data_IF_161903856591
#
_entry.id   IF_161903856591
#
_cell.length_a   1.000
_cell.length_b   1.000
_cell.length_c   1.000
_cell.angle_alpha   90.00
_cell.angle_beta   90.00
_cell.angle_gamma   90.00
#
_symmetry.space_group_name_H-M   'P 1'
#
loop_
_entity.id
_entity.type
_entity.pdbx_description
1 polymer ?
#
# COMPACT_ATOMS: atom_id res chain seq x y z
N UNK A 1 6.77 12.12 7.42
CA UNK A 1 5.95 11.23 6.63
C UNK A 1 5.60 10.31 7.60
N UNK A 2 4.15 10.12 7.81
CA UNK A 2 3.05 9.05 8.34
C UNK A 2 3.08 8.24 7.53
N UNK A 3 2.31 6.97 7.67
CA UNK A 3 2.29 5.64 7.67
C UNK A 3 1.14 5.47 6.26
N UNK A 4 0.15 6.89 6.21
CA UNK A 4 -0.47 7.22 5.05
C UNK A 4 -0.07 7.81 3.79
N UNK A 5 1.21 8.41 4.18
CA UNK A 5 1.87 9.19 2.81
C UNK A 5 2.68 8.16 2.61
N UNK A 6 3.12 7.11 2.99
CA UNK A 6 3.73 6.30 2.67
C UNK A 6 2.99 5.26 1.88
N UNK A 7 1.93 4.41 2.30
CA UNK A 7 0.85 4.08 1.31
C UNK A 7 0.49 4.83 -0.08
N UNK A 8 0.64 5.93 -0.20
CA UNK A 8 -0.15 6.94 -1.22
C UNK A 8 1.67 6.64 -2.16
N UNK A 9 2.51 6.97 -1.27
CA UNK A 9 3.97 6.91 -1.86
C UNK A 9 4.15 5.86 -2.84
N UNK A 10 3.84 4.26 -2.18
CA UNK A 10 3.86 3.43 -2.57
C UNK A 10 2.87 3.01 -3.86
N UNK A 11 1.49 3.45 -3.20
CA UNK A 11 0.52 3.63 -4.57
C UNK A 11 1.36 4.08 -6.09
N UNK A 12 1.73 5.17 -5.80
CA UNK A 12 2.00 5.80 -7.19
C UNK A 12 3.32 5.32 -7.87
N UNK A 13 3.81 4.99 -6.99
CA UNK A 13 5.03 4.28 -7.76
C UNK A 13 5.16 2.64 -8.18
N UNK A 14 3.88 1.81 -7.73
CA UNK A 14 3.35 1.19 -8.37
C UNK A 14 2.80 1.07 -9.46
N UNK A 15 1.93 2.42 -9.41
CA UNK A 15 1.11 2.82 -10.55
C UNK A 15 1.72 3.30 -12.07
N UNK A 16 3.10 3.94 -11.63
CA UNK A 16 3.95 4.17 -12.64
C UNK A 16 5.01 2.25 -12.81
N UNK A 17 5.06 1.83 -12.20
CA UNK A 17 6.07 0.80 -12.74
C UNK A 17 4.99 -0.27 -13.53
N UNK A 18 4.02 -0.84 -12.76
CA UNK A 18 3.50 -1.93 -13.40
C UNK A 18 2.49 -1.69 -14.38
N UNK A 19 2.00 -2.60 -15.31
CA UNK A 19 0.93 -2.54 -16.34
C UNK A 19 -0.70 -1.73 -16.04
N UNK A 20 -0.88 -1.62 -16.69
CA UNK A 20 -2.44 -0.80 -16.77
C UNK A 20 -3.55 -1.44 -16.51
N UNK A 21 -3.17 -3.15 -16.76
CA UNK A 21 -3.98 -4.16 -16.26
C UNK A 21 -3.96 -4.71 -15.05
N UNK A 22 -2.80 -4.40 -14.41
CA UNK A 22 -2.26 -4.73 -12.88
C UNK A 22 -3.26 -3.71 -11.90
N UNK A 23 -4.03 -4.20 -10.84
CA UNK A 23 -4.79 -3.25 -10.30
C UNK A 23 -4.27 -3.36 -8.51
N UNK A 24 -4.28 -2.26 -8.33
CA UNK A 24 -3.54 -1.19 -7.22
C UNK A 24 -4.75 -1.16 -6.29
N UNK A 25 -5.08 -1.64 -4.71
CA UNK A 25 -6.36 -1.44 -4.09
C UNK A 25 -5.77 -0.76 -2.80
N UNK A 26 -6.21 0.22 -2.06
CA UNK A 26 -6.13 -0.14 -0.49
C UNK A 26 -6.71 -1.05 0.20
N UNK A 27 -6.43 -1.81 1.63
CA UNK A 27 -6.73 -2.53 1.73
C UNK A 27 -8.33 -2.59 2.20
N UNK A 28 -8.88 -1.37 2.42
CA UNK A 28 -10.13 -0.52 2.39
C UNK A 28 -10.77 -1.02 1.24
N UNK A 29 -10.22 -0.69 -0.05
CA UNK A 29 -10.66 -0.97 -1.46
C UNK A 29 -10.92 -2.23 -1.54
N UNK A 30 -9.99 -2.80 -1.19
CA UNK A 30 -9.91 -4.51 -1.57
C UNK A 30 -11.17 -5.41 -0.53
N UNK A 31 -11.87 -4.40 0.69
CA UNK A 31 -12.68 -5.22 1.04
C UNK A 31 -12.39 -5.73 2.60
N UNK A 32 -10.46 -5.34 2.86
CA UNK A 32 -10.15 -6.56 3.54
C UNK A 32 -9.95 -6.12 5.43
N UNK A 33 -10.62 -6.82 6.54
CA UNK A 33 -11.10 -5.81 7.62
C UNK A 33 -9.82 -6.17 8.15
N UNK A 34 -8.87 -5.19 8.25
CA UNK A 34 -7.96 -5.06 9.01
C UNK A 34 -7.79 -3.96 9.84
N UNK A 35 -7.17 -3.51 10.85
CA UNK A 35 -6.68 -2.07 11.42
C UNK A 35 -5.30 -1.76 10.58
N UNK A 36 -4.22 -2.80 9.76
CA UNK A 36 -3.39 -2.46 9.03
C UNK A 36 -3.87 -1.30 8.02
N UNK A 37 -2.90 -1.08 7.22
CA UNK A 37 -3.08 0.01 6.04
C UNK A 37 -1.72 -0.56 4.95
N UNK A 38 -2.30 -0.47 3.66
CA UNK A 38 -1.30 -0.89 2.81
C UNK A 38 -2.34 -1.36 1.31
N UNK A 39 -1.49 -1.90 0.58
CA UNK A 39 -2.26 -2.36 -0.66
C UNK A 39 -2.00 -3.33 -0.92
N UNK A 40 -3.18 -3.98 -1.86
CA UNK A 40 -3.26 -5.35 -3.01
C UNK A 40 -3.08 -4.59 -4.12
N UNK A 41 -2.42 -5.73 -4.53
CA UNK A 41 -1.61 -6.22 -6.24
C UNK A 41 -2.29 -7.15 -6.91
N UNK A 42 -3.25 -7.00 -7.70
CA UNK A 42 -3.48 -8.48 -8.45
C UNK A 42 -2.84 -7.75 -10.05
N UNK A 43 -1.80 -8.78 -10.32
CA UNK A 43 -1.51 -8.87 -11.50
C UNK A 43 -2.39 -9.46 -12.56
N UNK A 44 -2.00 -9.24 -14.29
CA UNK A 44 -3.21 -9.81 -15.23
C UNK A 44 -2.45 -11.32 -15.90
N UNK A 45 -2.04 -12.65 -14.55
CA UNK A 45 -1.75 -13.42 -14.86
C UNK A 45 -2.71 -13.94 -13.21
N UNK A 46 -3.34 -13.31 -12.71
CA UNK A 46 -4.42 -13.90 -11.41
C UNK A 46 -3.62 -13.84 -10.27
N UNK A 47 -1.71 -13.79 -10.44
CA UNK A 47 -1.13 -13.23 -8.97
C UNK A 47 -1.85 -12.27 -7.94
N UNK A 48 -2.05 -12.48 -6.95
CA UNK A 48 -2.41 -11.23 -6.01
C UNK A 48 -0.80 -11.32 -4.51
N UNK A 49 -1.07 -9.68 -4.55
CA UNK A 49 -0.03 -9.63 -3.86
C UNK A 49 -0.34 -8.54 -2.43
N UNK A 50 0.15 -8.80 -1.16
CA UNK A 50 -0.05 -7.77 0.10
C UNK A 50 0.87 -6.88 0.05
N UNK A 51 1.27 -5.75 0.29
CA UNK A 51 2.71 -5.18 1.16
C UNK A 51 1.23 -4.21 1.79
N UNK A 52 2.11 -4.58 3.28
CA UNK A 52 1.42 -3.88 4.24
C UNK A 52 2.46 -2.74 5.01
N UNK A 53 2.59 -1.63 5.49
CA UNK A 53 2.69 -0.46 5.86
C UNK A 53 3.14 -0.48 7.54
N UNK A 54 3.81 -0.48 7.97
CA UNK A 54 4.01 -0.61 9.66
C UNK A 54 5.06 0.17 10.00
N UNK A 55 4.66 1.52 10.47
CA UNK A 55 5.73 2.26 11.08
C UNK A 55 6.42 1.78 12.22
N UNK A 56 7.39 1.30 12.05
CA UNK A 56 7.78 0.26 13.58
C UNK A 56 8.27 1.73 14.39
N UNK A 57 8.72 2.64 14.00
CA UNK A 57 9.34 3.58 15.18
C UNK A 57 8.47 5.49 14.51
N UNK A 58 8.23 6.16 15.69
CA UNK A 58 8.24 7.34 15.14
C UNK A 58 8.90 8.21 15.56
N UNK A 59 9.71 8.88 14.99
CA UNK A 59 10.83 9.65 14.95
C UNK A 59 9.40 10.96 15.82
N UNK A 60 9.76 11.69 17.27
CA UNK A 60 9.37 12.76 17.67
C UNK A 60 10.68 13.78 17.73
N UNK A 61 10.59 14.81 17.20
CA UNK A 61 11.57 16.04 17.73
C UNK A 61 11.21 16.10 19.34
N UNK A 62 12.42 15.55 20.05
CA UNK A 62 12.57 15.65 21.50
C UNK A 62 12.74 17.45 21.74
N UNK A 63 11.77 17.67 22.31
CA UNK A 63 11.50 19.04 22.66
C UNK A 63 12.67 19.66 24.03
#
# INVERSE_FOLDING_TARGET
>A
MDKFQMVELLRTLLEEELTEESRIQTFQEAGLLTRDKGLVIRLPDGNEFQITVIQSKFCKEDE
#
